data_IF_183705858489
#
_entry.id   IF_183705858489
#
_cell.length_a   1.000
_cell.length_b   1.000
_cell.length_c   1.000
_cell.angle_alpha   90.00
_cell.angle_beta   90.00
_cell.angle_gamma   90.00
#
_symmetry.space_group_name_H-M   'P 1'
#
loop_
_entity.id
_entity.type
_entity.pdbx_description
1 polymer ?
#
# COMPACT_ATOMS: atom_id res chain seq x y z
N UNK A 1 42.32 41.02 -40.16
CA UNK A 1 40.63 41.76 -39.58
C UNK A 1 39.76 41.11 -39.05
N UNK A 2 40.23 41.30 -37.45
CA UNK A 2 38.98 40.55 -36.91
C UNK A 2 37.25 41.96 -36.70
N UNK A 3 36.32 41.22 -37.02
CA UNK A 3 35.39 42.00 -37.01
C UNK A 3 35.04 42.22 -35.18
N UNK A 4 34.53 43.51 -35.10
CA UNK A 4 33.99 43.74 -33.45
C UNK A 4 32.34 43.52 -33.58
N UNK A 5 32.27 42.10 -32.32
CA UNK A 5 30.59 41.64 -31.78
C UNK A 5 30.18 43.07 -31.15
N UNK A 6 29.42 43.81 -31.35
CA UNK A 6 28.56 44.95 -30.34
C UNK A 6 27.57 43.88 -29.54
N UNK A 7 27.98 43.96 -28.38
CA UNK A 7 27.32 43.55 -26.74
C UNK A 7 26.22 44.81 -26.98
N UNK A 8 24.43 43.94 -27.16
CA UNK A 8 23.62 44.68 -26.80
C UNK A 8 23.45 44.59 -25.30
N UNK A 9 22.74 45.30 -24.35
CA UNK A 9 22.73 45.44 -23.03
C UNK A 9 21.14 45.20 -23.21
N UNK A 10 20.54 44.70 -22.82
CA UNK A 10 19.16 44.26 -22.69
C UNK A 10 18.90 44.73 -21.04
N UNK A 11 17.83 46.31 -21.16
CA UNK A 11 17.77 46.87 -20.27
C UNK A 11 16.25 45.64 -19.45
N UNK A 12 16.09 45.67 -18.09
CA UNK A 12 15.12 44.97 -17.79
C UNK A 12 14.00 45.93 -16.86
N UNK A 13 13.23 46.03 -17.30
CA UNK A 13 11.59 47.33 -16.90
C UNK A 13 11.39 46.08 -15.60
N UNK A 14 11.46 46.84 -14.70
CA UNK A 14 11.07 47.00 -13.55
C UNK A 14 9.75 46.93 -13.45
N UNK A 15 8.59 45.68 -13.76
CA UNK A 15 7.13 46.32 -13.64
C UNK A 15 7.07 46.50 -11.75
N UNK A 16 6.73 47.38 -10.97
CA UNK A 16 5.53 47.58 -10.37
C UNK A 16 4.60 47.23 -9.68
N UNK A 17 4.44 46.72 -8.74
CA UNK A 17 3.68 45.85 -8.86
C UNK A 17 2.24 47.23 -7.75
N UNK A 18 1.20 47.03 -7.62
CA UNK A 18 0.34 47.96 -7.11
C UNK A 18 -0.17 47.13 -6.08
N UNK A 19 -0.37 47.70 -4.09
CA UNK A 19 -1.01 47.04 -3.43
C UNK A 19 -2.32 46.95 -3.54
N UNK A 20 -2.93 45.35 -3.56
CA UNK A 20 -4.40 45.19 -3.81
C UNK A 20 -5.04 45.26 -2.63
N UNK A 21 -6.33 45.83 -2.78
CA UNK A 21 -7.45 46.69 -2.06
C UNK A 21 -7.49 45.94 -0.50
N UNK A 22 -7.77 46.42 0.57
CA UNK A 22 -8.23 45.68 2.31
C UNK A 22 -9.34 44.98 1.94
N UNK A 23 -9.05 43.81 2.44
CA UNK A 23 -10.62 43.13 2.71
C UNK A 23 -11.30 43.95 3.78
N UNK A 24 -12.37 43.81 3.60
CA UNK A 24 -13.60 44.55 4.98
C UNK A 24 -14.00 43.10 5.34
N UNK A 25 -13.65 42.95 6.56
CA UNK A 25 -14.44 42.12 7.29
C UNK A 25 -15.73 42.29 7.61
N UNK A 26 -16.58 41.29 7.03
CA UNK A 26 -18.17 40.90 7.37
C UNK A 26 -18.33 40.18 8.70
N UNK A 27 -19.24 41.62 9.27
CA UNK A 27 -19.12 40.86 11.34
C UNK A 27 -20.36 39.75 11.28
N UNK A 28 -20.38 38.73 10.93
CA UNK A 28 -21.12 37.69 11.08
C UNK A 28 -21.62 37.30 12.50
N UNK A 29 -23.49 37.22 12.71
CA UNK A 29 -23.53 37.16 14.07
C UNK A 29 -23.80 36.62 14.76
N UNK A 30 -23.32 35.85 15.50
CA UNK A 30 -23.50 34.47 16.65
C UNK A 30 -24.90 33.95 16.93
N UNK A 31 -25.02 32.86 16.34
CA UNK A 31 -26.25 32.12 16.20
C UNK A 31 -26.55 30.98 17.36
N UNK A 32 -26.89 31.63 19.22
CA UNK A 32 -27.12 30.44 19.36
C UNK A 32 -27.81 29.39 19.49
N UNK A 33 -26.84 28.01 19.67
CA UNK A 33 -27.70 26.95 19.89
C UNK A 33 -27.81 26.57 21.05
N UNK A 34 -28.93 26.23 21.41
CA UNK A 34 -29.83 25.61 22.94
C UNK A 34 -29.85 24.22 22.37
N UNK A 35 -28.84 23.53 23.38
CA UNK A 35 -28.63 22.16 23.73
C UNK A 35 -30.14 21.95 24.12
N UNK A 36 -30.42 20.97 23.38
CA UNK A 36 -32.16 20.19 23.84
C UNK A 36 -31.40 18.78 24.91
N UNK A 37 -31.20 18.89 26.33
CA UNK A 37 -31.08 17.56 26.90
C UNK A 37 -32.72 16.45 26.85
N UNK A 38 -32.36 15.55 26.46
CA UNK A 38 -33.31 14.56 26.52
C UNK A 38 -33.27 13.57 27.18
N UNK A 39 -33.69 13.38 28.25
CA UNK A 39 -33.78 12.27 29.40
C UNK A 39 -34.29 11.67 29.20
N UNK A 40 -34.02 9.94 28.66
CA UNK A 40 -34.70 8.77 28.08
C UNK A 40 -34.60 8.19 29.75
N UNK A 41 -35.57 8.09 31.02
CA UNK A 41 -35.94 7.05 31.98
C UNK A 41 -36.43 6.00 31.51
N UNK A 42 -35.80 4.88 31.90
CA UNK A 42 -36.12 3.49 31.72
C UNK A 42 -36.97 3.39 32.27
N UNK A 43 -37.90 1.92 31.40
CA UNK A 43 -38.09 0.99 31.63
C UNK A 43 -38.00 -0.66 31.90
N UNK A 44 -37.55 -0.85 32.88
CA UNK A 44 -37.74 -2.11 33.38
C UNK A 44 -39.02 -3.02 33.32
N UNK A 45 -39.39 -4.02 32.43
CA UNK A 45 -40.44 -5.32 32.09
C UNK A 45 -39.87 -6.47 31.84
N UNK A 46 -39.44 -6.89 33.44
CA UNK A 46 -39.30 -8.02 33.12
C UNK A 46 -40.43 -9.11 32.79
N UNK A 47 -40.52 -9.55 32.07
CA UNK A 47 -41.10 -11.33 31.28
C UNK A 47 -40.68 -12.77 31.00
N UNK A 48 -40.37 -13.56 31.93
CA UNK A 48 -39.69 -14.48 31.71
C UNK A 48 -40.70 -15.26 30.50
N UNK A 49 -40.15 -16.02 29.41
CA UNK A 49 -40.68 -17.36 28.94
C UNK A 49 -39.62 -18.18 28.85
N UNK A 50 -39.88 -19.09 29.77
CA UNK A 50 -39.18 -20.50 29.60
C UNK A 50 -39.62 -21.29 27.94
N UNK A 51 -38.48 -21.35 27.37
CA UNK A 51 -38.77 -22.16 26.34
C UNK A 51 -37.23 -22.87 26.01
N UNK A 52 -37.38 -24.60 26.41
CA UNK A 52 -36.26 -25.35 26.55
C UNK A 52 -35.53 -24.93 24.86
N UNK A 53 -34.27 -25.17 24.91
CA UNK A 53 -33.39 -24.72 23.87
C UNK A 53 -32.98 -26.36 23.71
N UNK A 54 -32.93 -26.76 22.59
CA UNK A 54 -31.85 -28.04 22.47
C UNK A 54 -30.92 -27.71 22.34
N UNK A 55 -29.34 -28.62 22.86
CA UNK A 55 -28.55 -28.52 22.77
C UNK A 55 -27.60 -27.90 21.40
N UNK A 56 -27.77 -26.86 21.19
CA UNK A 56 -26.68 -26.33 19.74
C UNK A 56 -25.77 -27.01 19.97
N UNK A 57 -24.86 -27.58 18.56
CA UNK A 57 -23.76 -28.22 18.65
C UNK A 57 -22.72 -26.93 18.33
N UNK A 58 -21.57 -26.33 19.86
CA UNK A 58 -20.39 -25.70 19.53
C UNK A 58 -19.98 -26.04 18.13
N UNK A 59 -20.21 -24.53 17.69
CA UNK A 59 -19.11 -24.44 16.82
C UNK A 59 -17.18 -25.06 17.36
N UNK A 60 -16.74 -25.88 16.51
CA UNK A 60 -15.10 -26.84 16.66
C UNK A 60 -14.32 -25.39 16.69
N UNK A 61 -13.65 -24.97 17.92
CA UNK A 61 -12.69 -24.75 18.18
C UNK A 61 -11.71 -24.30 17.05
N UNK A 62 -11.52 -23.18 15.80
CA UNK A 62 -11.06 -22.80 14.89
C UNK A 62 -9.87 -22.27 16.14
N UNK A 63 -8.60 -22.78 15.82
CA UNK A 63 -7.32 -22.13 16.80
C UNK A 63 -7.57 -20.66 17.00
N UNK A 64 -8.26 -19.59 17.82
CA UNK A 64 -8.14 -18.32 17.49
C UNK A 64 -6.56 -17.94 18.08
N UNK A 65 -6.01 -17.42 16.79
CA UNK A 65 -5.01 -16.96 16.89
C UNK A 65 -4.89 -15.45 17.82
N UNK A 66 -4.55 -15.09 19.09
CA UNK A 66 -4.39 -14.38 19.30
C UNK A 66 -3.78 -13.08 18.65
N UNK A 67 -4.83 -11.54 19.19
CA UNK A 67 -4.40 -10.16 18.56
C UNK A 67 -3.45 -10.12 18.44
N UNK A 68 -2.79 -9.51 17.37
CA UNK A 68 -1.81 -8.72 16.99
C UNK A 68 -1.93 -7.22 17.95
N UNK A 69 -0.93 -7.20 18.64
CA UNK A 69 -0.81 -5.70 20.05
C UNK A 69 -0.49 -4.94 18.47
N UNK A 70 -0.88 -3.51 18.93
CA UNK A 70 -0.83 -1.88 17.74
C UNK A 70 0.38 -1.82 17.64
N UNK A 71 1.41 -2.25 18.52
CA UNK A 71 2.56 -1.57 18.39
C UNK A 71 3.75 -2.65 17.94
N UNK A 72 2.91 -3.79 17.48
CA UNK A 72 3.63 -5.16 16.43
C UNK A 72 2.94 -5.32 15.37
N UNK A 73 2.57 -4.37 15.05
CA UNK A 73 1.86 -4.94 13.85
C UNK A 73 2.36 -4.10 12.75
N UNK A 74 3.35 -3.51 12.91
CA UNK A 74 4.44 -3.62 11.86
C UNK A 74 4.90 -4.79 11.50
N UNK A 75 5.46 -5.49 12.29
CA UNK A 75 6.21 -6.57 12.17
C UNK A 75 5.55 -7.52 11.50
N UNK A 76 4.18 -7.37 10.96
CA UNK A 76 3.64 -8.20 9.83
C UNK A 76 4.24 -7.85 8.09
N UNK A 77 4.70 -6.11 8.07
CA UNK A 77 4.89 -6.05 7.22
C UNK A 77 6.50 -6.38 7.15
N UNK A 78 7.13 -7.03 5.47
CA UNK A 78 8.39 -7.21 5.03
C UNK A 78 8.67 -6.16 3.92
N UNK A 79 9.94 -6.26 4.02
CA UNK A 79 10.73 -5.34 2.58
C UNK A 79 11.12 -6.55 1.61
N UNK A 80 10.96 -6.55 0.67
CA UNK A 80 11.02 -7.63 -0.58
C UNK A 80 12.46 -6.91 -0.86
N UNK A 81 13.10 -7.72 -1.66
CA UNK A 81 14.38 -7.08 -2.43
C UNK A 81 15.14 -8.02 -3.00
N UNK A 82 15.34 -7.60 -4.84
CA UNK A 82 16.45 -8.56 -5.13
C UNK A 82 17.82 -7.70 -5.11
N UNK A 83 18.56 -8.96 -4.78
CA UNK A 83 20.06 -8.19 -4.62
C UNK A 83 21.23 -9.08 -4.44
N UNK A 84 22.48 -8.87 -3.75
CA UNK A 84 23.56 -9.49 -3.57
C UNK A 84 24.21 -9.35 -2.33
N UNK A 85 24.43 -10.60 -1.76
CA UNK A 85 25.04 -10.29 -0.19
C UNK A 85 26.30 -9.68 -0.42
N UNK A 86 27.07 -8.27 0.04
CA UNK A 86 28.22 -7.81 0.25
C UNK A 86 28.66 -7.18 1.43
N UNK A 87 29.51 -7.28 1.74
CA UNK A 87 29.99 -7.00 2.84
C UNK A 87 29.23 -6.66 4.35
N UNK A 88 28.40 -7.70 4.43
CA UNK A 88 27.50 -8.01 5.40
C UNK A 88 25.88 -7.00 5.74
N UNK A 89 25.49 -6.60 4.36
CA UNK A 89 24.76 -6.16 3.49
C UNK A 89 23.94 -6.39 2.32
N UNK A 90 23.19 -5.97 1.92
CA UNK A 90 22.55 -6.73 0.55
C UNK A 90 22.25 -5.53 -0.33
N UNK A 91 23.67 -5.43 -1.64
CA UNK A 91 23.46 -4.71 -2.84
C UNK A 91 21.93 -4.76 -3.20
N UNK A 92 21.21 -3.82 -3.47
CA UNK A 92 19.92 -3.89 -3.79
C UNK A 92 19.71 -3.40 -5.30
N UNK A 93 19.00 -3.68 -6.14
CA UNK A 93 18.62 -2.95 -7.24
C UNK A 93 16.73 -3.42 -7.73
N UNK A 94 16.40 -4.03 -6.88
CA UNK A 94 15.21 -4.21 -7.24
C UNK A 94 14.35 -4.24 -5.91
N UNK A 95 13.00 -4.31 -5.73
CA UNK A 95 12.27 -4.10 -4.28
C UNK A 95 10.78 -4.04 -4.50
N UNK A 96 10.48 -4.61 -3.52
CA UNK A 96 8.59 -3.76 -2.86
C UNK A 96 8.72 -4.32 -1.72
N UNK A 97 7.55 -4.35 -1.46
CA UNK A 97 6.99 -4.86 0.51
C UNK A 97 6.13 -6.57 0.11
N UNK A 98 5.93 -6.60 1.33
CA UNK A 98 5.21 -7.86 0.89
C UNK A 98 4.60 -8.23 2.29
N UNK A 99 3.62 -9.29 3.05
CA UNK A 99 2.96 -9.40 4.38
C UNK A 99 3.74 -10.34 5.05
N UNK A 100 3.48 -10.95 6.53
CA UNK A 100 3.57 -12.45 6.17
C UNK A 100 1.99 -12.55 6.54
N UNK A 101 1.62 -13.91 6.17
CA UNK A 101 -0.05 -14.38 6.35
C UNK A 101 0.43 -15.72 6.73
N UNK A 102 -0.68 -16.08 7.17
CA UNK A 102 -1.20 -17.33 8.05
C UNK A 102 -0.53 -18.42 8.61
N UNK A 103 0.90 -18.29 8.04
CA UNK A 103 1.96 -19.08 9.17
C UNK A 103 3.26 -18.14 8.95
N UNK A 104 3.90 -18.46 9.88
CA UNK A 104 5.28 -17.74 9.90
C UNK A 104 6.65 -18.10 8.79
N UNK A 105 6.62 -17.19 7.60
CA UNK A 105 7.65 -17.53 6.45
C UNK A 105 6.88 -17.37 5.05
N UNK A 106 5.54 -17.34 5.55
CA UNK A 106 4.44 -17.26 3.91
C UNK A 106 4.61 -16.22 3.94
N UNK A 107 4.81 -15.26 2.82
CA UNK A 107 4.85 -14.04 2.28
C UNK A 107 3.98 -13.54 1.33
N UNK A 108 2.71 -12.66 1.36
CA UNK A 108 1.87 -12.22 0.08
C UNK A 108 2.88 -11.54 -0.48
N UNK A 109 2.77 -11.10 -1.59
CA UNK A 109 3.38 -9.45 -2.36
C UNK A 109 2.58 -9.69 -3.49
N UNK A 110 3.04 -8.52 -4.89
CA UNK A 110 2.89 -8.90 -5.79
C UNK A 110 3.46 -9.73 -6.96
N UNK A 111 3.11 -10.36 -8.13
CA UNK A 111 4.03 -11.01 -9.01
C UNK A 111 5.11 -10.41 -9.53
N UNK A 112 4.95 -9.10 -9.68
CA UNK A 112 5.85 -8.13 -10.44
C UNK A 112 7.03 -7.70 -9.25
N UNK A 113 7.36 -8.02 -7.99
CA UNK A 113 7.73 -8.15 -7.00
C UNK A 113 9.22 -9.28 -6.89
N UNK A 114 7.95 -10.45 -7.22
CA UNK A 114 8.46 -11.53 -7.25
C UNK A 114 8.98 -11.98 -8.19
N UNK A 115 8.93 -11.75 -9.43
CA UNK A 115 9.55 -12.26 -10.70
C UNK A 115 11.30 -11.23 -10.53
N UNK A 116 11.92 -12.47 -11.16
CA UNK A 116 13.06 -12.07 -11.66
C UNK A 116 12.99 -10.15 -12.64
N UNK A 117 13.84 -9.13 -12.24
CA UNK A 117 13.61 -7.84 -12.36
C UNK A 117 14.26 -7.99 -13.74
N UNK A 118 13.01 -7.09 -14.37
CA UNK A 118 13.35 -6.80 -15.75
C UNK A 118 14.41 -6.14 -16.40
N UNK A 119 15.82 -6.11 -17.14
CA UNK A 119 16.83 -5.99 -17.35
C UNK A 119 16.92 -4.35 -17.18
N UNK A 120 15.78 -3.80 -17.16
CA UNK A 120 16.31 -2.20 -16.94
C UNK A 120 16.34 -1.59 -15.76
N UNK A 121 16.23 -2.55 -14.90
CA UNK A 121 16.64 -2.21 -12.75
C UNK A 121 18.07 -2.69 -13.23
N UNK A 122 19.09 -3.23 -13.99
CA UNK A 122 20.70 -3.58 -13.93
C UNK A 122 20.78 -4.33 -12.53
N UNK A 123 20.09 -5.36 -12.24
CA UNK A 123 20.36 -6.35 -11.32
C UNK A 123 21.57 -7.32 -11.63
N UNK A 124 22.43 -7.38 -10.87
CA UNK A 124 23.76 -8.26 -10.95
C UNK A 124 23.35 -9.94 -11.27
N UNK A 125 24.21 -10.54 -12.26
CA UNK A 125 23.28 -11.91 -13.01
C UNK A 125 23.10 -12.45 -11.39
N UNK A 126 24.01 -13.14 -10.29
CA UNK A 126 23.86 -13.63 -9.06
C UNK A 126 22.58 -12.86 -7.75
N UNK A 127 21.94 -12.24 -8.44
CA UNK A 127 20.92 -11.18 -7.53
C UNK A 127 19.99 -12.37 -7.08
N UNK A 128 19.31 -12.35 -6.00
CA UNK A 128 18.38 -13.11 -6.10
C UNK A 128 17.81 -12.87 -4.71
N UNK A 129 16.23 -13.10 -4.24
CA UNK A 129 15.35 -13.01 -3.84
C UNK A 129 15.30 -13.07 -2.03
N UNK A 130 15.49 -12.17 -1.68
CA UNK A 130 15.75 -11.63 -0.19
C UNK A 130 14.24 -10.87 0.27
N UNK A 131 13.86 -11.37 2.13
CA UNK A 131 12.48 -10.96 2.84
C UNK A 131 13.68 -10.48 3.87
N UNK A 132 13.30 -8.97 4.02
CA UNK A 132 13.60 -8.17 5.37
C UNK A 132 13.16 -8.27 5.98
N UNK A 133 12.77 -8.51 7.66
CA UNK A 133 12.43 -8.25 8.83
C UNK A 133 12.55 -6.89 9.48
N UNK A 134 12.06 -6.29 9.76
CA UNK A 134 12.57 -4.61 10.77
C UNK A 134 12.36 -5.11 11.81
N UNK A 135 13.64 -4.41 12.58
CA UNK A 135 13.54 -4.95 13.98
C UNK A 135 13.23 -4.04 15.22
N UNK A 136 13.86 -2.73 14.42
CA UNK A 136 13.09 -1.70 14.95
C UNK A 136 12.39 -0.61 14.26
N UNK A 137 11.29 -0.37 14.15
CA UNK A 137 10.67 0.54 13.01
C UNK A 137 10.61 1.90 13.11
N UNK A 138 11.76 2.85 14.03
CA UNK A 138 12.40 4.13 14.11
C UNK A 138 13.66 4.18 13.28
N UNK A 139 14.43 2.51 13.01
CA UNK A 139 16.15 2.30 12.28
C UNK A 139 15.42 1.19 11.00
N UNK A 140 16.62 1.56 10.32
CA UNK A 140 17.04 0.80 9.53
C UNK A 140 17.68 -0.87 9.62
N UNK A 141 17.42 -1.28 10.41
CA UNK A 141 18.35 -2.54 11.33
C UNK A 141 17.06 -3.40 10.45
N UNK A 142 17.49 -4.47 9.61
CA UNK A 142 17.01 -5.76 9.46
C UNK A 142 17.61 -6.97 9.59
N UNK A 143 16.90 -7.91 9.73
CA UNK A 143 17.58 -9.25 9.70
C UNK A 143 16.72 -9.58 8.25
N UNK A 144 17.84 -10.44 7.60
CA UNK A 144 17.32 -11.04 6.36
C UNK A 144 17.56 -12.36 5.88
N UNK A 145 16.62 -12.90 5.02
CA UNK A 145 16.74 -13.86 4.69
C UNK A 145 16.62 -14.55 3.42
N UNK A 146 16.77 -15.33 2.94
CA UNK A 146 16.77 -15.96 1.39
C UNK A 146 15.78 -16.06 1.00
N UNK A 147 14.72 -16.20 -0.14
CA UNK A 147 13.49 -16.37 -0.20
C UNK A 147 13.14 -17.03 -1.32
N UNK A 148 12.12 -18.22 -1.65
CA UNK A 148 11.39 -18.56 -2.73
C UNK A 148 10.04 -18.47 -3.69
N UNK A 149 10.10 -18.56 -4.92
CA UNK A 149 8.77 -17.96 -5.20
C UNK A 149 8.00 -19.36 -4.81
N UNK A 150 7.46 -19.38 -4.24
CA UNK A 150 6.24 -20.65 -3.94
C UNK A 150 5.11 -20.98 -5.12
N UNK A 151 4.85 -20.02 -5.31
CA UNK A 151 3.43 -19.47 -6.78
C UNK A 151 3.39 -18.14 -6.73
N UNK A 152 2.99 -18.09 -8.22
CA UNK A 152 2.53 -16.96 -9.55
C UNK A 152 1.25 -16.82 -9.40
N UNK A 153 0.63 -15.86 -9.40
CA UNK A 153 -0.94 -15.81 -9.80
C UNK A 153 -1.15 -15.51 -11.13
N UNK A 154 -1.88 -16.63 -11.94
CA UNK A 154 -2.17 -16.56 -13.37
C UNK A 154 -2.58 -15.28 -14.02
N UNK A 155 -3.49 -14.95 -12.95
CA UNK A 155 -4.47 -13.97 -13.48
C UNK A 155 -4.74 -12.47 -12.97
N UNK A 156 -4.19 -12.53 -11.51
CA UNK A 156 -3.88 -10.91 -10.88
C UNK A 156 -2.04 -11.26 -10.22
N UNK A 157 -1.73 -9.29 -10.15
CA UNK A 157 -0.18 -9.96 -9.59
C UNK A 157 -0.14 -10.29 -8.38
N UNK A 158 -0.50 -11.15 -7.89
CA UNK A 158 0.00 -11.48 -6.90
C UNK A 158 1.03 -13.00 -6.79
N UNK A 159 1.40 -13.05 -5.78
CA UNK A 159 2.76 -14.02 -5.38
C UNK A 159 2.58 -14.83 -3.80
N UNK A 160 3.40 -15.57 -3.50
CA UNK A 160 3.50 -16.30 -2.31
C UNK A 160 4.97 -16.79 -2.38
N UNK A 161 5.73 -15.94 -1.20
CA UNK A 161 6.97 -16.46 -1.27
C UNK A 161 7.21 -17.46 0.17
N UNK A 162 8.22 -18.25 -0.35
CA UNK A 162 8.59 -19.05 0.95
C UNK A 162 10.32 -18.67 1.67
N UNK A 163 9.78 -17.99 3.16
CA UNK A 163 11.11 -17.94 3.74
C UNK A 163 12.16 -18.69 3.85
N UNK A 164 13.45 -19.38 3.59
CA UNK A 164 14.44 -19.96 4.30
C UNK A 164 15.12 -19.40 5.33
N UNK A 165 14.48 -19.99 6.53
CA UNK A 165 15.19 -19.20 7.93
C UNK A 165 16.54 -20.36 8.19
N UNK A 166 17.03 -21.17 7.15
CA UNK A 166 17.89 -21.84 8.25
C UNK A 166 17.98 -22.30 9.40
N UNK A 167 16.79 -22.86 9.72
CA UNK A 167 16.90 -23.31 11.00
C UNK A 167 16.96 -21.85 12.17
N UNK A 168 16.84 -20.61 11.93
CA UNK A 168 16.93 -19.89 12.62
C UNK A 168 15.81 -19.92 14.21
N UNK A 169 16.20 -19.67 14.73
CA UNK A 169 15.02 -19.58 15.90
C UNK A 169 13.86 -18.04 16.22
N UNK A 170 14.80 -17.16 15.32
CA UNK A 170 14.72 -15.76 15.34
C UNK A 170 13.57 -15.28 15.14
N UNK A 171 12.74 -16.11 14.46
CA UNK A 171 11.25 -15.84 13.95
C UNK A 171 10.52 -16.13 14.44
N UNK A 172 10.49 -16.87 15.51
CA UNK A 172 8.91 -17.46 16.28
C UNK A 172 8.63 -16.46 17.20
N UNK A 173 8.30 -15.60 16.94
CA UNK A 173 7.63 -14.07 17.18
C UNK A 173 7.28 -13.26 16.54
N UNK A 174 7.53 -13.47 15.48
CA UNK A 174 6.81 -12.50 14.18
C UNK A 174 5.55 -12.61 14.21
N UNK A 175 4.44 -11.74 14.31
CA UNK A 175 2.96 -11.86 14.01
C UNK A 175 2.58 -12.15 12.47
N UNK A 176 1.58 -12.80 12.41
CA UNK A 176 1.15 -13.28 10.73
C UNK A 176 -0.32 -13.13 10.94
N UNK A 177 -0.61 -11.97 9.36
CA UNK A 177 -2.45 -11.69 9.38
C UNK A 177 -2.87 -12.94 8.77
N UNK A 178 -4.11 -12.56 9.06
CA UNK A 178 -5.61 -13.48 8.79
C UNK A 178 -6.18 -12.52 7.54
N UNK A 179 -6.22 -13.43 6.80
CA UNK A 179 -7.02 -12.86 5.32
C UNK A 179 -8.91 -13.09 6.18
N UNK A 180 -9.45 -11.59 5.32
CA UNK A 180 -10.95 -11.53 5.45
C UNK A 180 -11.70 -12.69 5.39
N UNK A 181 -12.49 -13.11 5.65
CA UNK A 181 -13.93 -14.18 5.16
C UNK A 181 -14.45 -12.75 3.69
N UNK A 182 -15.24 -13.68 2.76
CA UNK A 182 -15.80 -13.03 1.76
C UNK A 182 -16.95 -12.35 2.44
N UNK A 183 -17.57 -12.47 3.22
CA UNK A 183 -18.88 -11.92 3.69
C UNK A 183 -18.17 -10.64 4.67
N UNK A 184 -16.99 -10.82 4.92
CA UNK A 184 -16.51 -9.35 5.60
C UNK A 184 -15.91 -8.90 4.31
N UNK A 185 -16.15 -9.00 3.13
CA UNK A 185 -15.76 -8.23 1.63
C UNK A 185 -15.87 -6.34 2.49
N UNK A 186 -14.93 -5.31 2.91
CA UNK A 186 -15.20 -4.23 3.25
C UNK A 186 -15.88 -3.28 2.35
N UNK A 187 -16.54 -2.42 2.98
CA UNK A 187 -17.81 -1.79 2.36
C UNK A 187 -17.11 -0.31 2.12
N UNK A 188 -17.85 0.59 0.89
CA UNK A 188 -17.32 1.73 0.37
C UNK A 188 -17.57 2.38 1.43
N UNK A 189 -15.92 3.34 1.25
CA UNK A 189 -15.58 4.22 2.78
C UNK A 189 -15.10 3.25 4.46
N UNK A 190 -15.28 2.64 4.11
CA UNK A 190 -14.24 1.58 5.23
C UNK A 190 -13.03 1.93 5.26
N UNK A 191 -12.16 2.16 6.80
CA UNK A 191 -11.16 2.64 7.18
C UNK A 191 -10.05 1.35 6.87
N UNK A 192 -9.19 1.33 5.94
CA UNK A 192 -7.66 0.74 5.92
C UNK A 192 -6.44 1.66 6.65
N UNK A 193 -5.85 0.61 7.22
CA UNK A 193 -4.38 0.68 7.02
C UNK A 193 -3.24 -0.49 6.58
N UNK A 194 -2.08 0.19 6.13
CA UNK A 194 -1.53 -0.18 5.27
C UNK A 194 0.31 0.34 5.58
N UNK A 195 1.07 -1.04 5.67
CA UNK A 195 2.57 -0.79 6.49
C UNK A 195 2.98 -1.29 4.87
N UNK A 196 4.24 -0.20 4.75
CA UNK A 196 4.84 -0.56 3.59
C UNK A 196 6.33 0.12 3.45
N UNK A 197 7.37 -0.44 2.85
CA UNK A 197 8.48 -0.05 2.47
C UNK A 197 8.68 0.72 0.95
N UNK A 198 8.21 1.90 1.12
CA UNK A 198 7.81 2.69 0.02
C UNK A 198 9.54 3.54 -0.58
N UNK A 199 9.78 3.60 -1.77
CA UNK A 199 11.27 4.37 -2.34
C UNK A 199 11.53 5.46 -1.59
N UNK A 200 10.33 6.43 -0.44
CA UNK A 200 10.46 7.82 -0.70
C UNK A 200 11.25 7.59 0.91
N UNK A 201 12.13 8.47 1.04
CA UNK A 201 12.49 8.42 2.51
C UNK A 201 13.13 7.17 3.32
N UNK A 202 14.37 6.84 2.26
CA UNK A 202 15.02 5.41 2.80
C UNK A 202 14.94 4.38 2.91
N UNK A 203 15.06 3.14 3.78
CA UNK A 203 14.64 2.04 4.00
C UNK A 203 13.92 1.87 5.25
N UNK A 204 13.25 2.82 5.82
CA UNK A 204 12.47 2.95 7.23
C UNK A 204 10.79 2.55 6.76
N UNK A 205 10.10 1.67 7.26
CA UNK A 205 8.83 1.49 7.12
C UNK A 205 7.73 3.00 7.27
N UNK A 206 6.97 2.60 6.26
CA UNK A 206 5.89 4.02 6.11
C UNK A 206 4.02 3.10 6.90
N UNK A 207 3.61 4.22 7.46
CA UNK A 207 2.22 3.81 7.97
C UNK A 207 1.78 4.83 7.35
N UNK A 208 0.60 3.97 6.72
CA UNK A 208 -0.38 5.04 5.96
C UNK A 208 -1.73 4.72 6.12
N UNK A 209 -2.61 5.40 6.31
CA UNK A 209 -4.61 4.80 6.09
C UNK A 209 -5.06 5.89 5.25
N UNK A 210 -6.28 5.38 4.71
CA UNK A 210 -7.23 6.01 4.13
C UNK A 210 -8.53 4.60 4.19
N UNK A 211 -9.48 4.99 2.97
CA UNK A 211 -10.70 4.48 2.86
C UNK A 211 -10.75 3.99 1.74
N UNK A 212 -11.74 2.74 1.90
CA UNK A 212 -12.03 1.92 0.44
C UNK A 212 -12.91 3.23 -0.33
N UNK A 213 -12.34 3.70 -1.36
CA UNK A 213 -13.12 4.45 -2.62
C UNK A 213 -13.58 3.98 -3.83
N UNK A 214 -13.56 2.16 -3.62
CA UNK A 214 -14.98 1.56 -4.59
C UNK A 214 -14.03 0.46 -4.98
N UNK A 215 -14.89 -0.02 -6.36
CA UNK A 215 -13.90 -1.41 -6.99
C UNK A 215 -14.06 -0.56 -8.20
N UNK A 216 -13.19 -1.66 -9.23
CA UNK A 216 -13.18 -1.28 -10.70
C UNK A 216 -12.56 -2.60 -11.13
N UNK A 217 -12.78 -2.79 -12.63
CA UNK A 217 -12.20 -3.85 -13.87
C UNK A 217 -11.20 -4.14 -13.29
N UNK A 218 -10.24 -5.43 -12.66
CA UNK A 218 -9.09 -5.82 -13.33
C UNK A 218 -8.73 -5.51 -15.14
N UNK A 219 -8.76 -5.07 -16.12
CA UNK A 219 -8.53 -5.29 -17.61
C UNK A 219 -7.76 -6.28 -17.90
N UNK A 220 -6.59 -6.81 -17.35
CA UNK A 220 -5.60 -7.46 -17.43
C UNK A 220 -6.13 -9.62 -17.57
N UNK A 221 -6.97 -9.40 -16.13
CA UNK A 221 -7.72 -11.00 -15.69
C UNK A 221 -8.64 -10.58 -16.26
N UNK A 222 -9.58 -9.38 -17.07
CA UNK A 222 -10.62 -9.49 -17.39
C UNK A 222 -11.93 -9.69 -16.54
N UNK A 223 -11.77 -9.19 -15.16
CA UNK A 223 -12.48 -9.50 -13.84
C UNK A 223 -12.94 -8.45 -13.12
N UNK A 224 -14.58 -8.32 -13.32
CA UNK A 224 -15.10 -7.06 -12.45
C UNK A 224 -14.96 -7.41 -11.08
N UNK A 225 -14.92 -6.16 -10.29
CA UNK A 225 -14.31 -6.16 -9.04
C UNK A 225 -13.26 -6.68 -8.35
N UNK A 226 -12.12 -7.17 -9.68
CA UNK A 226 -11.23 -7.46 -9.17
C UNK A 226 -10.04 -6.77 -8.42
N UNK A 227 -10.48 -5.34 -8.42
CA UNK A 227 -9.16 -4.19 -8.37
C UNK A 227 -10.28 -3.53 -7.15
N UNK A 228 -9.47 -3.05 -5.82
CA UNK A 228 -10.10 -2.14 -4.68
C UNK A 228 -9.50 -1.17 -4.94
N UNK A 229 -10.70 -0.34 -4.85
CA UNK A 229 -9.61 1.29 -5.13
C UNK A 229 -9.61 2.03 -3.77
N UNK A 230 -8.51 2.48 -3.44
CA UNK A 230 -7.54 3.19 -2.22
C UNK A 230 -7.65 4.81 -2.21
N UNK A 231 -8.38 5.14 -1.42
CA UNK A 231 -8.31 6.79 -1.31
C UNK A 231 -6.82 6.16 0.24
N UNK A 232 -5.57 6.19 -0.46
CA UNK A 232 -4.50 6.31 0.74
C UNK A 232 -3.15 6.63 0.12
N UNK A 233 -2.48 7.35 0.53
CA UNK A 233 -0.93 7.50 -0.27
C UNK A 233 -0.31 6.39 -0.67
N UNK A 234 0.12 6.22 -1.47
CA UNK A 234 1.00 4.66 -1.93
C UNK A 234 1.71 5.17 -2.79
N UNK A 235 3.35 5.06 -3.20
CA UNK A 235 4.46 4.97 -4.14
C UNK A 235 5.21 3.84 -4.55
N UNK A 236 6.22 4.60 -5.42
CA UNK A 236 6.69 2.74 -5.41
C UNK A 236 7.68 2.44 -4.12
N UNK A 237 7.32 0.95 -4.45
CA UNK A 237 7.83 -0.07 -3.52
C UNK A 237 7.10 -0.26 -2.09
N UNK A 238 5.97 0.08 -2.41
CA UNK A 238 4.37 0.21 -1.28
C UNK A 238 4.19 -1.15 -2.11
N UNK A 239 4.53 -1.44 -3.16
CA UNK A 239 3.89 -2.57 -4.33
C UNK A 239 3.87 -4.52 -3.59
N UNK A 240 2.98 -4.54 -3.52
CA UNK A 240 2.76 -6.30 -2.41
C UNK A 240 2.50 -6.18 -0.60
N UNK A 241 2.26 -4.53 -0.63
CA UNK A 241 1.76 -4.77 0.96
C UNK A 241 0.44 -5.31 1.42
N UNK A 242 -0.16 -5.51 2.33
CA UNK A 242 -1.21 -5.92 2.60
C UNK A 242 -2.01 -4.80 2.58
N UNK A 243 -3.92 -4.32 2.52
CA UNK A 243 -4.40 -3.59 2.77
C UNK A 243 -5.25 -4.50 3.96
N UNK A 244 -5.06 -3.96 5.28
CA UNK A 244 -5.72 -4.13 6.13
C UNK A 244 -7.16 -3.91 6.43
N UNK A 245 -8.09 -3.90 7.41
CA UNK A 245 -9.33 -4.00 7.79
C UNK A 245 -9.05 -2.92 9.20
N UNK A 246 -9.78 -2.48 9.74
CA UNK A 246 -9.91 -2.42 11.46
C UNK A 246 -9.64 -3.24 12.31
N UNK A 247 -9.83 -4.52 11.74
CA UNK A 247 -9.65 -6.23 12.75
C UNK A 247 -8.10 -6.32 12.07
N UNK A 248 -7.36 -5.91 11.89
CA UNK A 248 -5.90 -6.34 11.19
C UNK A 248 -6.06 -7.36 10.18
N UNK A 249 -7.47 -7.70 9.35
CA UNK A 249 -6.77 -8.77 8.49
C UNK A 249 -7.17 -8.59 7.08
N UNK A 250 -6.46 -9.04 6.39
CA UNK A 250 -6.05 -8.68 4.86
C UNK A 250 -7.37 -9.10 3.79
N UNK A 251 -7.82 -7.25 3.65
CA UNK A 251 -8.46 -7.44 2.43
C UNK A 251 -8.37 -7.29 1.07
N UNK A 252 -6.71 -7.21 0.80
CA UNK A 252 -6.28 -6.99 -0.28
C UNK A 252 -4.96 -6.63 -0.11
N UNK A 253 -4.14 -6.74 -0.97
CA UNK A 253 -2.58 -6.46 -1.67
C UNK A 253 -2.70 -5.52 -2.40
N UNK A 254 -1.44 -4.44 -2.32
CA UNK A 254 -1.37 -3.38 -3.03
C UNK A 254 -0.84 -3.15 -4.19
N UNK A 255 -1.61 -2.88 -5.29
CA UNK A 255 -1.25 -2.69 -6.87
C UNK A 255 -0.03 -1.15 -6.49
N UNK A 256 0.49 -1.45 -7.93
CA UNK A 256 1.30 0.29 -8.15
C UNK A 256 0.16 0.78 -7.94
N UNK A 257 0.56 2.25 -7.93
CA UNK A 257 -0.68 3.57 -7.84
C UNK A 257 -1.21 3.85 -9.07
N UNK A 258 -2.49 4.05 -9.02
CA UNK A 258 -3.29 5.05 -9.92
C UNK A 258 -2.85 5.01 -11.57
N UNK A 259 -2.40 4.30 -12.59
CA UNK A 259 -2.63 3.93 -13.91
C UNK A 259 -4.05 3.98 -14.29
N UNK A 260 -4.26 4.73 -15.11
CA UNK A 260 -5.79 4.37 -15.83
C UNK A 260 -5.06 3.25 -16.98
N UNK A 261 -5.21 2.08 -16.47
CA UNK A 261 -5.25 1.11 -17.38
C UNK A 261 -6.18 1.39 -18.82
N UNK A 262 -6.78 2.28 -18.78
CA UNK A 262 -7.76 2.51 -19.84
C UNK A 262 -6.40 3.39 -21.14
N UNK A 263 -6.31 2.07 -22.01
CA UNK A 263 -4.66 2.70 -23.36
C UNK A 263 -5.65 3.64 -24.29
N UNK A 264 -7.03 3.55 -23.88
CA UNK A 264 -7.80 4.62 -24.75
C UNK A 264 -7.82 5.79 -24.19
N UNK A 265 -7.21 6.37 -23.31
CA UNK A 265 -6.59 7.68 -22.32
C UNK A 265 -5.10 8.16 -23.41
N UNK A 266 -4.99 8.71 -23.96
CA UNK A 266 -3.83 9.06 -24.75
C UNK A 266 -2.76 9.04 -23.35
N UNK A 267 -1.65 8.57 -23.20
CA UNK A 267 -0.81 8.63 -22.20
C UNK A 267 -1.39 9.46 -20.86
N UNK A 268 -0.72 9.66 -19.65
CA UNK A 268 -0.94 9.69 -18.93
C UNK A 268 -0.94 11.58 -19.28
N UNK A 269 -2.17 12.57 -18.96
CA UNK A 269 -2.11 13.75 -19.38
C UNK A 269 -1.07 14.39 -18.10
N UNK A 270 0.26 14.69 -19.02
CA UNK A 270 1.29 15.09 -18.13
C UNK A 270 0.75 16.75 -18.54
N UNK A 271 -0.15 17.38 -18.26
CA UNK A 271 -0.68 18.61 -17.99
C UNK A 271 0.55 19.74 -17.39
N UNK A 272 1.51 19.28 -17.04
CA UNK A 272 2.60 20.17 -16.50
C UNK A 272 3.97 19.30 -16.77
N UNK A 273 5.19 19.66 -17.46
CA UNK A 273 6.33 19.26 -17.55
C UNK A 273 7.09 20.05 -16.96
N UNK A 274 7.84 19.49 -15.89
CA UNK A 274 8.63 20.30 -15.16
C UNK A 274 10.60 19.71 -16.01
N UNK A 275 11.23 21.09 -16.10
CA UNK A 275 12.67 21.12 -16.29
C UNK A 275 13.27 20.57 -15.28
N UNK A 276 13.76 19.13 -15.15
CA UNK A 276 13.90 18.37 -13.98
C UNK A 276 15.16 17.94 -13.81
N UNK A 277 15.83 18.09 -14.98
CA UNK A 277 17.30 17.75 -15.21
C UNK A 277 18.06 19.41 -15.61
N UNK A 278 17.60 20.45 -15.01
CA UNK A 278 18.03 22.31 -15.36
C UNK A 278 18.58 22.04 -16.88
N UNK A 279 18.38 21.77 -17.93
CA UNK A 279 18.96 21.81 -19.12
C UNK A 279 18.34 23.38 -19.59
N UNK A 280 17.45 23.46 -19.23
CA UNK A 280 16.40 24.37 -19.97
C UNK A 280 15.70 24.41 -20.53
N UNK A 281 15.45 23.24 -21.00
CA UNK A 281 14.87 22.80 -22.13
C UNK A 281 13.46 21.59 -21.52
N UNK A 282 12.06 21.79 -21.62
CA UNK A 282 11.16 21.02 -21.00
C UNK A 282 11.06 20.02 -22.13
N UNK A 283 11.46 18.44 -21.84
CA UNK A 283 11.31 17.54 -23.14
C UNK A 283 10.70 16.12 -22.53
N UNK A 284 11.00 14.60 -23.20
CA UNK A 284 10.97 13.15 -22.36
C UNK A 284 11.96 13.14 -22.22
N UNK A 285 13.00 13.95 -21.88
CA UNK A 285 14.19 13.15 -20.68
C UNK A 285 13.99 14.21 -18.95
N UNK A 286 12.56 14.97 -19.13
CA UNK A 286 11.98 15.37 -17.90
C UNK A 286 11.37 14.91 -17.18
N UNK A 287 10.81 15.10 -16.03
CA UNK A 287 9.52 14.53 -15.12
C UNK A 287 8.42 14.98 -15.36
N UNK A 288 7.43 14.29 -15.68
CA UNK A 288 6.01 14.91 -15.83
C UNK A 288 5.63 14.72 -14.14
N UNK A 289 4.63 15.77 -13.83
CA UNK A 289 3.90 15.69 -12.55
C UNK A 289 2.91 15.11 -13.34
N UNK A 290 2.25 14.16 -12.87
CA UNK A 290 0.89 13.70 -12.49
C UNK A 290 -0.01 14.67 -11.85
N UNK A 291 -0.99 15.78 -12.30
CA UNK A 291 -1.58 16.15 -11.74
C UNK A 291 -3.16 15.45 -11.65
N UNK A 292 -3.19 15.03 -10.39
CA UNK A 292 -4.17 14.27 -9.95
C UNK A 292 -4.82 12.85 -9.77
N UNK A 293 -5.61 12.47 -8.99
CA UNK A 293 -5.48 10.82 -9.17
C UNK A 293 -5.31 9.82 -7.76
N UNK A 294 -5.32 10.71 -6.54
CA UNK A 294 -5.16 10.00 -5.76
C UNK A 294 -5.29 8.73 -5.14
N UNK A 295 -5.92 8.25 -5.95
CA UNK A 295 -6.83 6.64 -6.03
C UNK A 295 -6.38 5.88 -6.46
N UNK A 296 -5.82 4.72 -5.59
CA UNK A 296 -4.54 3.45 -5.93
C UNK A 296 -5.13 2.35 -5.79
N UNK A 297 -4.58 1.38 -6.06
CA UNK A 297 -5.60 0.27 -6.33
C UNK A 297 -4.63 -1.25 -5.58
N UNK A 298 -5.77 -2.04 -5.20
CA UNK A 298 -5.10 -3.04 -4.87
C UNK A 298 -5.71 -4.39 -5.48
N UNK A 299 -5.17 -5.53 -5.41
CA UNK A 299 -5.97 -6.60 -5.67
C UNK A 299 -6.80 -7.68 -4.73
N UNK A 300 -8.06 -7.47 -4.83
CA UNK A 300 -9.56 -7.15 -3.88
C UNK A 300 -9.51 -8.75 -3.29
N UNK A 301 -10.16 -8.76 -2.22
CA UNK A 301 -10.24 -9.84 -1.47
C UNK A 301 -10.41 -11.17 -2.26
N UNK A 302 -11.84 -10.95 -3.17
CA UNK A 302 -12.06 -12.66 -3.94
C UNK A 302 -10.86 -12.64 -4.68
N UNK A 303 -10.47 -12.30 -5.32
CA UNK A 303 -9.37 -12.81 -6.29
C UNK A 303 -8.17 -13.29 -5.25
N UNK A 304 -8.10 -12.39 -4.34
CA UNK A 304 -7.08 -12.77 -3.20
C UNK A 304 -7.22 -14.05 -2.50
N UNK A 305 -8.44 -14.63 -2.08
CA UNK A 305 -9.10 -15.80 -1.68
C UNK A 305 -8.20 -16.64 -2.41
N UNK A 306 -9.29 -16.28 -3.78
CA UNK A 306 -9.28 -17.42 -4.91
C UNK A 306 -8.03 -18.01 -5.46
N UNK A 307 -7.06 -17.10 -5.33
CA UNK A 307 -5.07 -17.08 -5.72
C UNK A 307 -5.17 -17.93 -3.94
N UNK A 308 -4.85 -17.94 -2.88
CA UNK A 308 -4.65 -18.72 -2.04
C UNK A 308 -5.12 -19.77 -1.81
N UNK A 309 -6.62 -20.31 -2.41
CA UNK A 309 -7.01 -21.19 -3.10
C UNK A 309 -6.42 -22.25 -3.34
N UNK A 310 -6.23 -21.98 -4.56
CA UNK A 310 -5.66 -22.45 -5.89
C UNK A 310 -4.22 -23.44 -5.42
N UNK A 311 -3.92 -22.50 -4.26
CA UNK A 311 -2.45 -22.92 -3.77
C UNK A 311 -2.80 -23.76 -2.36
N UNK A 312 -3.79 -23.93 -2.09
CA UNK A 312 -3.90 -24.66 -0.68
C UNK A 312 -3.24 -24.33 0.25
N UNK A 313 -3.45 -23.00 0.40
CA UNK A 313 -3.26 -22.15 1.77
C UNK A 313 -4.64 -21.75 2.34
N UNK A 314 -5.70 -21.74 1.53
CA UNK A 314 -6.64 -21.46 1.93
C UNK A 314 -8.08 -22.72 2.15
N UNK A 315 -8.89 -23.17 2.70
CA UNK A 315 -10.04 -24.24 2.52
C UNK A 315 -10.93 -23.40 1.61
#
# INVERSE_FOLDING_TARGET
MPAKSKKRKATVRKKRRKPSALLQLAKVPALIVAAALIVVAGFNLSRGVNTGASPSAEPSASGSIAPIAEGDLYKTAVKIVWGVPRGGGLDECAGGSGAQIIRSGLIITNRHVAEEPEPEYECEPDASLWVLYLNDPKGENFTWYSAKVLALGERHDLALLEVDFKGSKLVTGWPVLQIAELADEPALGAAIRIFSYPSIGGNSITFTSGFVAGWARDQAANQNNAVLKLDVTISGGSSGSAVLDEFNRVIGVVMMGGVSTDSSIPGIDCREWYDTNGDGNINSADTCQILGGFINGAVALAPLRAFLRSEDILP
#
